data_IF_005333030872
#
_entry.id   IF_005333030872
#
_cell.length_a   1.000
_cell.length_b   1.000
_cell.length_c   1.000
_cell.angle_alpha   90.00
_cell.angle_beta   90.00
_cell.angle_gamma   90.00
#
_symmetry.space_group_name_H-M   'P 1'
#
loop_
_entity.id
_entity.type
_entity.pdbx_description
1 polymer ?
#
# COMPACT_ATOMS: atom_id res chain seq x y z
N UNK A 1 -1.19 -19.83 14.67
CA UNK A 1 -2.16 -18.96 15.25
C UNK A 1 -2.25 -17.64 14.04
N UNK A 2 -2.92 -17.98 12.99
CA UNK A 2 -2.93 -16.34 12.16
C UNK A 2 -3.35 -15.09 13.42
N UNK A 3 -3.02 -14.11 13.58
CA UNK A 3 -2.97 -13.21 14.00
C UNK A 3 -4.27 -12.34 13.80
N UNK A 4 -4.97 -12.28 12.81
CA UNK A 4 -6.11 -11.70 12.20
C UNK A 4 -6.99 -12.90 11.58
N UNK A 5 -8.13 -12.84 11.71
CA UNK A 5 -9.09 -13.61 11.35
C UNK A 5 -9.94 -12.85 10.31
N UNK A 6 -10.94 -13.34 9.09
CA UNK A 6 -11.41 -12.41 8.28
C UNK A 6 -12.67 -11.73 8.65
N UNK A 7 -12.95 -11.45 9.50
CA UNK A 7 -13.98 -9.94 10.34
C UNK A 7 -12.91 -9.25 10.59
N UNK A 8 -11.95 -9.71 11.44
CA UNK A 8 -10.72 -8.28 11.05
C UNK A 8 -10.12 -7.84 10.19
N UNK A 9 -10.23 -8.38 9.35
CA UNK A 9 -9.52 -8.10 7.81
C UNK A 9 -10.50 -7.82 7.09
N UNK A 10 -11.56 -7.85 7.26
CA UNK A 10 -12.69 -6.88 6.95
C UNK A 10 -12.74 -5.38 7.34
N UNK A 11 -12.76 -5.44 8.58
CA UNK A 11 -12.59 -3.94 9.34
C UNK A 11 -11.55 -3.15 8.71
N UNK A 12 -10.24 -4.02 8.83
CA UNK A 12 -8.73 -3.25 8.86
C UNK A 12 -8.68 -2.87 7.56
N UNK A 13 -8.95 -3.76 6.53
CA UNK A 13 -9.05 -3.87 5.17
C UNK A 13 -9.49 -3.02 4.62
N UNK A 14 -10.84 -1.91 5.52
CA UNK A 14 -11.88 -1.05 5.30
C UNK A 14 -11.14 0.01 5.25
N UNK A 15 -10.81 -0.13 6.31
CA UNK A 15 -9.55 1.13 7.38
C UNK A 15 -8.43 1.44 5.90
N UNK A 16 -7.78 0.70 5.54
CA UNK A 16 -6.73 0.75 4.45
C UNK A 16 -7.46 1.52 3.08
N UNK A 17 -8.36 1.31 2.57
CA UNK A 17 -9.29 1.77 1.57
C UNK A 17 -9.34 2.67 1.63
N UNK A 18 -10.47 3.27 2.57
CA UNK A 18 -10.29 4.57 3.25
C UNK A 18 -9.14 5.71 3.62
N UNK A 19 -7.78 5.08 4.13
CA UNK A 19 -6.99 6.07 4.22
C UNK A 19 -6.15 6.16 2.48
N UNK A 20 -6.13 5.00 1.90
CA UNK A 20 -5.84 5.24 0.53
C UNK A 20 -6.47 5.86 -0.33
N UNK A 21 -7.43 6.74 -0.04
CA UNK A 21 -9.17 7.34 -0.53
C UNK A 21 -8.09 8.61 -0.33
N UNK A 22 -8.43 9.29 1.62
CA UNK A 22 -7.89 10.38 1.85
C UNK A 22 -7.25 10.90 0.90
N UNK A 23 -5.68 9.94 1.55
CA UNK A 23 -4.53 9.90 0.81
C UNK A 23 -4.08 11.22 -0.05
N UNK A 24 -5.10 10.15 -1.28
CA UNK A 24 -4.92 10.75 -2.65
C UNK A 24 -6.10 12.00 -2.65
N UNK A 25 -7.26 11.88 -2.34
CA UNK A 25 -7.38 13.18 -2.28
C UNK A 25 -7.07 14.55 -1.18
N UNK A 26 -6.30 14.11 -0.63
CA UNK A 26 -5.54 15.14 -0.02
C UNK A 26 -4.18 15.00 -0.29
N UNK A 27 -3.56 14.55 -1.24
CA UNK A 27 -2.27 14.78 -1.97
C UNK A 27 -1.84 15.76 -2.09
N UNK A 28 -2.39 16.99 -2.85
CA UNK A 28 -2.06 18.39 -3.13
C UNK A 28 -1.78 19.03 -1.73
N UNK A 29 -1.89 18.63 -1.17
CA UNK A 29 -1.73 19.68 0.44
C UNK A 29 -0.29 18.77 1.39
N UNK A 30 -0.02 18.03 0.35
CA UNK A 30 1.48 17.24 0.83
C UNK A 30 2.51 18.26 0.21
N UNK A 31 3.84 18.55 0.71
CA UNK A 31 4.82 18.28 0.41
C UNK A 31 5.25 17.93 -0.67
N UNK A 32 5.63 17.75 -2.20
CA UNK A 32 6.31 16.44 -2.66
C UNK A 32 7.36 15.88 -2.46
N UNK A 33 8.37 16.88 -1.62
CA UNK A 33 9.63 15.78 -1.60
C UNK A 33 9.21 15.80 0.19
N UNK A 34 9.93 15.30 1.03
CA UNK A 34 10.25 15.23 2.22
C UNK A 34 11.12 15.91 2.84
N UNK A 35 11.02 16.31 4.26
CA UNK A 35 12.18 17.04 5.02
C UNK A 35 12.47 16.54 6.13
N UNK A 36 13.24 15.25 5.48
CA UNK A 36 13.98 14.95 6.20
C UNK A 36 15.56 14.76 6.40
N UNK A 37 16.25 14.25 7.22
CA UNK A 37 17.74 13.72 6.86
C UNK A 37 17.94 12.22 6.83
N UNK A 38 19.06 11.92 6.00
CA UNK A 38 19.35 10.36 6.30
C UNK A 38 19.71 9.69 7.63
N UNK A 39 18.39 8.63 7.69
CA UNK A 39 18.59 8.26 9.11
C UNK A 39 17.44 8.11 9.96
N UNK A 40 16.62 8.96 9.51
CA UNK A 40 15.28 9.78 10.35
C UNK A 40 14.61 8.58 10.46
N UNK A 41 14.68 7.40 10.07
CA UNK A 41 13.94 6.44 10.11
C UNK A 41 14.32 5.27 11.44
N UNK A 42 15.64 5.53 11.61
CA UNK A 42 16.04 4.65 12.95
C UNK A 42 15.73 5.14 14.28
N UNK A 43 14.71 6.23 14.33
CA UNK A 43 14.01 6.87 15.64
C UNK A 43 12.82 5.91 15.83
N UNK A 44 11.92 5.35 14.63
CA UNK A 44 10.46 4.99 14.47
C UNK A 44 10.85 3.49 14.70
N UNK A 45 11.48 2.25 13.88
CA UNK A 45 12.23 1.12 13.67
C UNK A 45 12.89 0.91 14.68
N UNK A 46 12.47 -0.65 15.80
CA UNK A 46 13.09 -0.81 16.88
C UNK A 46 14.42 -1.41 16.24
N UNK A 47 15.50 -1.29 16.80
CA UNK A 47 16.66 -2.75 16.68
C UNK A 47 16.31 -4.04 16.94
N UNK A 48 15.48 -4.20 17.49
CA UNK A 48 15.29 -5.87 17.08
C UNK A 48 13.85 -5.96 16.60
N UNK A 49 12.95 -7.33 16.11
CA UNK A 49 12.18 -7.15 15.46
C UNK A 49 11.30 -7.49 16.96
N UNK A 50 10.17 -7.73 17.36
CA UNK A 50 9.37 -7.72 17.97
C UNK A 50 9.18 -8.93 18.47
N UNK A 51 9.23 -9.57 19.43
CA UNK A 51 8.90 -10.93 19.96
C UNK A 51 7.46 -11.86 19.89
N UNK A 52 6.61 -11.08 20.08
CA UNK A 52 5.05 -10.93 20.01
C UNK A 52 4.57 -10.21 18.95
N UNK A 53 3.44 -10.50 18.58
CA UNK A 53 2.10 -9.60 17.45
C UNK A 53 2.55 -8.71 17.81
N UNK A 54 2.20 -7.08 17.16
CA UNK A 54 1.77 -5.71 18.02
C UNK A 54 0.45 -5.87 16.93
N UNK A 55 -0.73 -5.28 18.00
CA UNK A 55 -1.98 -4.88 17.84
C UNK A 55 -1.91 -3.92 16.55
N UNK A 56 -3.01 -4.44 15.69
CA UNK A 56 -3.02 -3.17 14.64
C UNK A 56 -3.38 -1.71 14.61
N UNK A 57 -3.85 -1.35 15.65
CA UNK A 57 -3.82 -0.35 15.33
C UNK A 57 -2.53 0.44 16.26
N UNK A 58 -1.65 0.21 16.37
CA UNK A 58 -0.53 0.11 16.95
C UNK A 58 0.11 0.20 15.44
N UNK A 59 0.27 -0.34 14.62
CA UNK A 59 0.83 -0.80 13.18
C UNK A 59 0.26 0.32 12.90
N UNK A 60 -0.90 0.52 12.66
CA UNK A 60 -1.80 1.58 11.56
C UNK A 60 -0.99 3.17 11.88
N UNK A 61 -0.67 3.05 13.38
CA UNK A 61 -0.27 4.25 13.93
C UNK A 61 0.66 4.82 13.00
N UNK A 62 1.53 4.42 13.26
CA UNK A 62 3.04 4.36 12.54
C UNK A 62 3.24 4.55 10.98
N UNK A 63 2.44 4.07 10.58
CA UNK A 63 2.03 4.65 8.76
C UNK A 63 2.23 6.48 8.85
N UNK A 64 1.64 7.42 9.49
CA UNK A 64 1.99 8.45 9.42
C UNK A 64 2.97 8.98 9.29
N UNK A 65 3.43 9.04 11.16
CA UNK A 65 4.65 9.78 11.08
C UNK A 65 5.82 9.19 11.28
N UNK A 66 6.22 7.62 10.58
CA UNK A 66 7.47 6.80 10.16
C UNK A 66 7.19 6.80 8.79
N UNK A 67 6.08 6.80 8.16
CA UNK A 67 6.59 6.14 6.71
C UNK A 67 6.03 7.43 5.37
N UNK A 68 5.03 7.90 5.89
CA UNK A 68 4.26 9.13 5.00
C UNK A 68 5.29 10.21 5.10
N UNK A 69 5.61 11.00 6.17
CA UNK A 69 6.43 11.29 6.81
C UNK A 69 8.08 12.21 5.69
N UNK A 70 8.26 10.24 5.53
CA UNK A 70 9.63 10.67 4.76
C UNK A 70 9.25 10.04 3.61
N UNK A 71 8.41 10.08 2.85
CA UNK A 71 7.47 9.66 1.33
C UNK A 71 7.98 10.79 0.44
N UNK A 72 8.28 10.13 -0.94
CA UNK A 72 8.75 11.11 -1.97
C UNK A 72 7.01 11.48 -2.62
N UNK A 73 6.17 12.08 -2.97
CA UNK A 73 5.00 11.84 -3.38
C UNK A 73 4.92 12.08 -5.22
N UNK A 74 5.06 10.98 -5.71
CA UNK A 74 5.64 10.74 -7.25
C UNK A 74 4.33 11.00 -7.81
N UNK A 75 2.95 10.93 -7.30
CA UNK A 75 1.96 11.32 -7.84
C UNK A 75 1.17 12.88 -7.59
N UNK A 76 1.87 13.74 -6.94
CA UNK A 76 2.30 15.16 -6.35
C UNK A 76 1.71 15.94 -7.55
N UNK A 77 0.76 16.79 -8.17
CA UNK A 77 1.24 17.44 -9.40
C UNK A 77 2.40 18.72 -9.31
N UNK A 78 2.94 18.47 -8.78
CA UNK A 78 4.11 19.25 -8.39
C UNK A 78 5.70 18.64 -8.51
N UNK A 79 5.37 17.16 -9.04
CA UNK A 79 6.60 16.47 -9.03
C UNK A 79 6.89 15.95 -10.39
N UNK A 80 8.20 17.11 -10.81
CA UNK A 80 8.67 16.72 -12.09
C UNK A 80 9.99 15.89 -12.46
N UNK A 81 10.21 15.09 -11.58
CA UNK A 81 11.35 14.64 -11.20
C UNK A 81 11.47 13.14 -11.95
N UNK A 82 12.34 12.32 -12.82
CA UNK A 82 12.27 11.03 -13.62
C UNK A 82 11.28 11.18 -14.54
N UNK A 83 10.58 10.01 -14.40
CA UNK A 83 9.04 9.29 -15.53
C UNK A 83 7.97 9.19 -14.38
N UNK A 84 6.68 9.90 -15.16
CA UNK A 84 5.53 9.23 -14.34
C UNK A 84 5.81 8.20 -14.04
N UNK A 85 4.85 7.29 -13.04
CA UNK A 85 4.67 6.14 -12.46
C UNK A 85 3.03 5.88 -12.58
N UNK A 86 2.48 4.94 -13.50
CA UNK A 86 0.91 4.77 -13.19
C UNK A 86 0.48 3.97 -11.99
N UNK A 87 -0.40 4.59 -11.48
CA UNK A 87 -1.34 4.68 -10.51
C UNK A 87 -2.62 4.97 -10.38
N UNK A 88 -3.47 3.96 -10.19
CA UNK A 88 -5.06 4.30 -10.21
C UNK A 88 -5.61 3.71 -8.84
N UNK A 89 -6.96 3.88 -8.96
CA UNK A 89 -7.87 2.91 -8.43
C UNK A 89 -8.16 2.01 -8.73
N UNK A 90 -8.41 1.54 -10.30
CA UNK A 90 -8.78 0.29 -10.56
C UNK A 90 -6.86 -0.77 -10.54
N UNK A 91 -5.79 0.14 -10.82
CA UNK A 91 -4.96 -0.65 -10.44
C UNK A 91 -4.98 -1.11 -8.67
N UNK A 92 -4.80 -0.63 -8.49
CA UNK A 92 -4.97 -0.81 -6.70
C UNK A 92 -6.23 -1.93 -6.22
N UNK A 93 -7.33 -1.82 -6.50
CA UNK A 93 -7.98 -2.86 -6.52
C UNK A 93 -7.99 -4.05 -7.40
N UNK A 94 -7.09 -4.05 -8.38
CA UNK A 94 -6.13 -5.66 -9.00
C UNK A 94 -5.48 -6.28 -8.29
N UNK A 95 -4.66 -5.01 -7.61
CA UNK A 95 -3.65 -5.94 -6.82
C UNK A 95 -4.41 -6.44 -5.61
N UNK A 96 -5.45 -5.94 -4.96
CA UNK A 96 -6.01 -6.22 -3.34
C UNK A 96 -6.39 -7.63 -4.09
N UNK A 97 -7.41 -7.96 -5.11
CA UNK A 97 -8.37 -8.99 -5.70
C UNK A 97 -6.42 -10.13 -6.17
N UNK A 98 -5.96 -9.61 -6.78
CA UNK A 98 -4.59 -10.09 -7.06
C UNK A 98 -3.96 -10.91 -5.72
N UNK A 99 -3.91 -10.39 -4.67
CA UNK A 99 -2.98 -10.49 -3.40
C UNK A 99 -4.00 -11.58 -2.60
N UNK A 100 -5.25 -10.86 -2.63
CA UNK A 100 -6.43 -11.88 -2.08
C UNK A 100 -6.59 -13.24 -2.07
N UNK A 101 -6.19 -14.06 -3.86
CA UNK A 101 -6.45 -15.09 -4.17
C UNK A 101 -5.27 -16.04 -4.37
N UNK A 102 -3.88 -15.07 -4.24
CA UNK A 102 -2.98 -16.11 -3.92
C UNK A 102 -2.34 -16.91 -4.68
N UNK A 103 -2.65 -16.82 -6.39
CA UNK A 103 -2.02 -17.91 -7.36
C UNK A 103 -1.24 -17.67 -7.83
N UNK A 104 -0.46 -18.83 -8.07
CA UNK A 104 0.54 -18.85 -8.32
C UNK A 104 1.39 -19.22 -10.20
N UNK A 105 0.73 -18.18 -10.52
CA UNK A 105 0.72 -18.68 -12.40
C UNK A 105 2.01 -18.82 -12.96
N UNK A 106 3.39 -20.27 -12.86
CA UNK A 106 4.22 -20.35 -13.15
C UNK A 106 4.00 -21.43 -14.01
N UNK A 107 2.04 -21.54 -14.49
CA UNK A 107 1.97 -23.00 -15.71
C UNK A 107 0.74 -22.37 -16.07
N UNK A 108 0.25 -22.53 -17.24
CA UNK A 108 -1.16 -22.45 -17.94
C UNK A 108 -2.23 -23.09 -16.60
N UNK A 109 -1.77 -24.35 -16.22
CA UNK A 109 -3.10 -24.87 -15.26
C UNK A 109 -3.02 -24.83 -13.80
N UNK A 110 -2.56 -23.75 -13.23
CA UNK A 110 -2.12 -23.25 -11.84
C UNK A 110 -2.96 -22.51 -11.97
N UNK A 111 -2.76 -21.43 -13.27
CA UNK A 111 -3.73 -20.08 -12.78
C UNK A 111 -4.47 -20.20 -14.25
N UNK A 112 -5.79 -20.51 -14.37
CA UNK A 112 -6.71 -19.70 -15.56
C UNK A 112 -5.86 -18.71 -16.04
N UNK A 113 -5.72 -17.93 -17.15
CA UNK A 113 -5.34 -16.82 -18.04
C UNK A 113 -6.17 -16.06 -17.63
N UNK A 114 -7.71 -16.44 -17.33
CA UNK A 114 -8.69 -15.12 -16.70
C UNK A 114 -8.35 -14.40 -15.53
N UNK A 115 -7.96 -14.68 -14.46
CA UNK A 115 -7.24 -13.29 -13.54
C UNK A 115 -6.22 -12.37 -15.02
N UNK A 116 -5.47 -13.07 -15.85
CA UNK A 116 -4.88 -11.69 -16.63
C UNK A 116 -5.91 -11.14 -17.54
N UNK A 117 -6.96 -11.88 -18.31
CA UNK A 117 -7.87 -11.26 -18.78
C UNK A 117 -8.67 -10.41 -17.93
N UNK A 118 -9.00 -10.83 -17.02
CA UNK A 118 -10.06 -9.48 -15.76
C UNK A 118 -8.73 -8.88 -15.45
N UNK A 119 -7.88 -8.59 -14.87
CA UNK A 119 -7.12 -7.76 -13.74
C UNK A 119 -6.53 -6.55 -15.35
N UNK A 120 -6.06 -7.15 -16.57
CA UNK A 120 -5.29 -5.86 -17.33
C UNK A 120 -6.31 -5.19 -17.85
N UNK A 121 -7.34 -5.02 -18.29
CA UNK A 121 -8.63 -4.19 -18.40
C UNK A 121 -8.55 -3.31 -17.21
N UNK A 122 -8.38 -3.60 -15.86
CA UNK A 122 -8.48 -2.69 -14.52
C UNK A 122 -7.16 -1.79 -15.00
N UNK A 123 -5.73 -2.04 -15.29
CA UNK A 123 -4.84 -1.49 -14.93
C UNK A 123 -4.61 -0.33 -16.36
N UNK A 124 -5.82 -0.17 -17.42
CA UNK A 124 -6.04 0.12 -18.68
C UNK A 124 -7.12 1.60 -18.44
N UNK A 125 -7.76 1.39 -17.61
CA UNK A 125 -9.45 2.27 -17.13
C UNK A 125 -8.97 3.45 -16.35
#
# INVERSE_FOLDING_TARGET
RFIMNSEEFRIHGKEMVDFVADFWDGLRQRQPLPDVKPGYISEFVPKHPPTEPEEWETIFKDLEPAVMRGNTYWHHPHFFAYFPTACSYPAIMADILSGGLAGIGFTWVILNSVLRGILLPMITT
#
